data_IF_144971404777
#
_entry.id   IF_144971404777
#
_cell.length_a   1.000
_cell.length_b   1.000
_cell.length_c   1.000
_cell.angle_alpha   90.00
_cell.angle_beta   90.00
_cell.angle_gamma   90.00
#
_symmetry.space_group_name_H-M   'P 1'
#
loop_
_entity.id
_entity.type
_entity.pdbx_description
1 polymer ?
#
# COMPACT_ATOMS: atom_id res chain seq x y z
N UNK A 1 29.67 36.57 -26.34
CA UNK A 1 29.25 36.22 -24.86
C UNK A 1 28.17 34.96 -25.03
N UNK A 2 28.56 33.63 -24.55
CA UNK A 2 28.20 32.46 -24.64
C UNK A 2 27.24 32.61 -23.06
N UNK A 3 25.84 32.46 -23.68
CA UNK A 3 24.55 31.92 -21.98
C UNK A 3 25.39 30.86 -21.45
N UNK A 4 25.48 30.80 -20.79
CA UNK A 4 25.93 29.99 -19.61
C UNK A 4 24.11 29.17 -19.69
N UNK A 5 24.20 27.51 -20.28
CA UNK A 5 23.16 26.76 -19.91
C UNK A 5 23.14 26.47 -18.39
N UNK A 6 22.15 26.51 -17.66
CA UNK A 6 21.38 26.69 -16.46
C UNK A 6 21.44 25.01 -16.56
N UNK A 7 21.89 24.67 -15.05
CA UNK A 7 21.86 22.67 -14.91
C UNK A 7 20.37 22.63 -14.91
N UNK A 8 19.94 21.61 -15.27
CA UNK A 8 18.75 21.13 -14.70
C UNK A 8 18.57 21.29 -13.53
N UNK A 9 17.10 21.77 -13.25
CA UNK A 9 16.58 21.90 -11.56
C UNK A 9 16.45 20.27 -11.28
N UNK A 10 17.10 19.75 -10.06
CA UNK A 10 16.72 18.76 -9.28
C UNK A 10 15.30 18.29 -9.33
N UNK A 11 14.42 17.95 -9.55
CA UNK A 11 12.68 17.44 -8.73
C UNK A 11 12.48 17.51 -7.46
N UNK A 12 12.23 18.67 -6.58
CA UNK A 12 12.08 18.47 -5.49
C UNK A 12 11.00 17.31 -4.78
N UNK A 13 10.45 16.43 -5.75
CA UNK A 13 10.26 15.48 -5.47
C UNK A 13 11.16 14.30 -5.54
N UNK A 14 11.64 13.75 -5.22
CA UNK A 14 12.56 12.34 -4.86
C UNK A 14 12.20 11.30 -5.22
N UNK A 15 11.67 10.77 -6.68
CA UNK A 15 10.51 9.97 -6.97
C UNK A 15 11.59 8.90 -7.37
N UNK A 16 11.21 7.74 -6.28
CA UNK A 16 11.89 7.07 -6.41
C UNK A 16 10.85 5.32 -6.50
N UNK A 17 11.67 4.12 -7.34
CA UNK A 17 10.99 3.35 -7.49
C UNK A 17 11.70 1.98 -6.18
N UNK A 18 10.61 1.61 -5.57
CA UNK A 18 11.10 0.53 -4.86
C UNK A 18 10.11 -1.17 -5.66
N UNK A 19 11.90 -2.04 -6.29
CA UNK A 19 11.68 -3.26 -6.68
C UNK A 19 11.47 -4.14 -6.09
N UNK A 20 10.54 -5.14 -5.69
CA UNK A 20 10.54 -6.34 -5.03
C UNK A 20 10.09 -7.07 -5.98
N UNK A 21 11.37 -8.28 -5.97
CA UNK A 21 11.77 -9.77 -7.00
C UNK A 21 10.49 -10.15 -6.27
N UNK A 22 9.59 -11.52 -6.85
CA UNK A 22 8.70 -12.09 -6.56
C UNK A 22 9.18 -13.31 -6.62
N UNK A 23 9.20 -14.87 -5.80
CA UNK A 23 9.48 -16.03 -6.01
C UNK A 23 9.50 -16.57 -7.67
N UNK A 24 8.69 -16.23 -8.38
CA UNK A 24 8.99 -16.64 -10.11
C UNK A 24 9.92 -15.72 -10.79
N UNK A 25 10.60 -14.85 -9.84
CA UNK A 25 11.31 -13.87 -10.58
C UNK A 25 10.91 -12.88 -11.14
N UNK A 26 9.40 -12.45 -11.51
CA UNK A 26 8.90 -11.33 -11.76
C UNK A 26 8.95 -10.39 -10.83
N UNK A 27 8.98 -8.84 -11.13
CA UNK A 27 9.73 -7.67 -10.54
C UNK A 27 8.06 -6.92 -9.96
N UNK A 28 7.48 -6.88 -8.68
CA UNK A 28 7.18 -5.93 -8.47
C UNK A 28 7.14 -4.49 -8.25
N UNK A 29 6.77 -3.69 -9.09
CA UNK A 29 7.59 -2.01 -9.25
C UNK A 29 6.66 -1.06 -8.07
N UNK A 30 7.29 -0.58 -7.33
CA UNK A 30 6.40 0.48 -6.18
C UNK A 30 7.17 1.90 -6.14
N UNK A 31 6.16 2.94 -6.82
CA UNK A 31 6.28 4.08 -6.85
C UNK A 31 6.53 4.66 -5.15
N UNK A 32 7.28 5.28 -4.95
CA UNK A 32 7.16 6.19 -3.46
C UNK A 32 7.59 7.81 -3.46
N UNK A 33 7.31 7.50 -2.70
CA UNK A 33 7.28 9.54 -2.95
C UNK A 33 8.33 10.36 -1.60
N UNK A 34 9.00 10.85 -1.80
CA UNK A 34 10.34 11.51 -0.54
C UNK A 34 9.46 12.53 0.01
N UNK A 35 8.23 12.84 -0.22
CA UNK A 35 8.02 14.40 0.36
C UNK A 35 6.39 13.55 -0.24
N UNK A 36 5.76 13.53 1.62
CA UNK A 36 4.20 13.12 1.48
C UNK A 36 4.61 11.90 2.89
N UNK A 37 4.59 12.44 3.82
CA UNK A 37 4.16 11.61 5.31
C UNK A 37 4.97 10.06 5.27
N UNK A 38 4.23 9.39 6.03
CA UNK A 38 4.87 8.05 6.53
C UNK A 38 4.34 6.92 5.62
N UNK A 39 3.35 7.16 4.79
CA UNK A 39 2.57 6.79 4.01
C UNK A 39 3.28 6.24 2.33
N UNK A 40 4.09 6.89 2.18
CA UNK A 40 4.52 6.84 0.97
C UNK A 40 5.66 6.19 0.85
N UNK A 41 6.66 5.47 1.31
CA UNK A 41 7.43 4.28 1.15
C UNK A 41 7.02 2.94 1.74
N UNK A 42 8.08 2.06 0.93
CA UNK A 42 7.71 0.73 1.34
C UNK A 42 8.63 0.16 2.90
N UNK A 43 7.61 -0.34 3.38
CA UNK A 43 7.90 -0.50 5.38
C UNK A 43 8.63 -1.59 4.82
N UNK A 44 9.98 -2.04 5.89
CA UNK A 44 10.43 -3.86 5.93
C UNK A 44 9.46 -4.50 6.29
N UNK A 45 8.23 -4.15 7.06
CA UNK A 45 7.24 -5.17 7.60
C UNK A 45 6.08 -5.62 6.19
N UNK A 46 6.18 -4.69 5.32
CA UNK A 46 5.20 -5.07 4.44
C UNK A 46 6.22 -6.08 3.35
N UNK A 47 7.56 -5.92 3.29
CA UNK A 47 8.61 -7.20 2.19
C UNK A 47 8.42 -8.15 3.05
N UNK A 48 8.61 -8.39 4.33
CA UNK A 48 8.13 -9.44 4.97
C UNK A 48 6.87 -9.98 5.33
N UNK A 49 5.90 -9.34 4.87
CA UNK A 49 4.66 -10.44 4.95
C UNK A 49 4.75 -10.20 3.11
N UNK A 50 5.17 -9.89 2.15
CA UNK A 50 5.38 -9.94 1.11
C UNK A 50 5.46 -11.76 0.63
N UNK A 51 7.08 -11.31 1.49
CA UNK A 51 7.89 -12.99 1.00
C UNK A 51 7.22 -13.85 2.13
N UNK A 52 6.48 -13.62 3.14
CA UNK A 52 5.85 -14.54 3.78
C UNK A 52 4.23 -15.11 3.09
N UNK A 53 3.87 -14.51 2.39
CA UNK A 53 2.51 -15.03 1.58
C UNK A 53 3.23 -15.72 0.21
N UNK A 54 4.72 -15.79 -0.39
CA UNK A 54 4.93 -16.72 -1.39
C UNK A 54 5.68 -18.18 -0.49
N UNK A 55 5.80 -18.06 1.04
CA UNK A 55 6.28 -19.59 1.29
C UNK A 55 5.42 -20.41 1.06
N UNK A 56 5.87 -21.77 0.74
CA UNK A 56 5.10 -22.81 0.40
C UNK A 56 4.35 -23.16 1.97
N UNK A 57 4.26 -22.92 2.86
CA UNK A 57 3.77 -23.41 4.17
C UNK A 57 2.43 -22.11 3.52
N UNK A 58 2.64 -20.73 3.94
CA UNK A 58 1.01 -19.88 3.34
C UNK A 58 1.03 -20.54 2.11
N UNK A 59 1.52 -20.52 0.94
CA UNK A 59 0.72 -20.89 -0.46
C UNK A 59 0.02 -22.75 -0.61
N UNK A 60 0.24 -23.27 0.10
CA UNK A 60 -0.60 -24.88 0.48
C UNK A 60 -0.13 -25.53 -0.73
N UNK A 61 -0.89 -26.68 -1.08
CA UNK A 61 -0.81 -27.29 -2.14
C UNK A 61 -1.66 -27.26 -3.31
N UNK A 62 -1.16 -27.02 -4.56
CA UNK A 62 -2.20 -27.02 -5.61
C UNK A 62 -2.00 -25.47 -6.07
N UNK A 63 -3.77 -24.81 -5.90
CA UNK A 63 -3.37 -23.39 -6.23
C UNK A 63 -3.32 -22.67 -5.25
N UNK A 64 -2.94 -21.75 -5.23
CA UNK A 64 -1.96 -20.65 -4.32
C UNK A 64 -3.42 -20.14 -3.38
N UNK A 65 -3.15 -20.67 -1.85
CA UNK A 65 -3.98 -20.57 -0.58
C UNK A 65 -5.02 -19.17 -0.82
N UNK A 66 -4.59 -17.64 -1.63
CA UNK A 66 -4.93 -16.54 -1.78
C UNK A 66 -6.12 -16.50 -3.15
N UNK A 67 -5.87 -17.71 -4.04
CA UNK A 67 -5.92 -17.69 -5.06
C UNK A 67 -8.10 -17.48 -5.08
N UNK A 68 -8.44 -16.63 -5.92
CA UNK A 68 -10.02 -16.15 -5.56
C UNK A 68 -10.56 -16.16 -4.41
N UNK A 69 -10.13 -15.68 -3.61
CA UNK A 69 -10.38 -15.33 -2.11
C UNK A 69 -10.42 -13.35 -1.92
N UNK A 70 -11.19 -13.07 -1.78
CA UNK A 70 -11.23 -11.70 -1.28
C UNK A 70 -10.50 -11.07 -0.08
N UNK A 71 -9.51 -10.31 -0.22
CA UNK A 71 -8.54 -9.74 0.71
C UNK A 71 -8.83 -8.18 0.54
N UNK A 72 -8.75 -7.63 1.80
CA UNK A 72 -9.10 -6.49 2.56
C UNK A 72 -7.65 -5.43 2.64
N UNK A 73 -6.75 -5.31 2.71
CA UNK A 73 -5.78 -4.15 2.62
C UNK A 73 -5.93 -2.97 3.50
N UNK A 74 -5.71 -2.68 4.95
CA UNK A 74 -5.37 -1.34 5.91
C UNK A 74 -4.56 -0.61 6.31
N UNK A 75 -4.44 0.53 5.35
CA UNK A 75 -3.42 1.43 5.53
C UNK A 75 -2.26 0.57 4.61
N UNK A 76 -2.39 0.35 3.19
CA UNK A 76 -1.95 -0.28 2.52
C UNK A 76 -0.49 1.14 1.91
N UNK A 77 -0.60 2.20 2.28
CA UNK A 77 0.74 2.85 1.75
C UNK A 77 0.80 3.01 0.35
N UNK A 78 1.82 2.10 -0.10
CA UNK A 78 2.17 2.13 -1.38
C UNK A 78 1.49 1.07 -2.12
N UNK A 79 0.59 0.18 -1.48
CA UNK A 79 0.08 -1.40 -2.01
C UNK A 79 0.38 -2.22 -2.16
N UNK A 80 1.98 -2.42 -1.39
CA UNK A 80 2.87 -3.44 -1.64
C UNK A 80 2.37 -4.85 -1.40
N UNK A 81 1.71 -5.35 -0.16
CA UNK A 81 1.11 -6.25 0.16
C UNK A 81 -0.12 -6.49 -0.72
N UNK A 82 -1.12 -5.84 -0.75
CA UNK A 82 -1.85 -6.24 -1.46
C UNK A 82 -1.23 -6.13 -3.25
N UNK A 83 -1.13 -5.46 -3.58
CA UNK A 83 -0.60 -6.07 -5.34
C UNK A 83 0.60 -7.22 -4.93
N UNK A 84 1.11 -7.93 -4.21
CA UNK A 84 1.48 -9.09 -4.12
C UNK A 84 0.77 -10.26 -3.71
N UNK A 85 -0.62 -10.20 -2.87
CA UNK A 85 -1.96 -10.78 -2.89
C UNK A 85 -2.39 -10.98 -4.35
N UNK A 86 -2.81 -9.68 -4.76
CA UNK A 86 -3.33 -9.66 -6.71
C UNK A 86 -2.71 -10.62 -7.35
N UNK A 87 -1.52 -10.54 -7.47
CA UNK A 87 -0.39 -11.19 -8.16
C UNK A 87 -0.63 -12.89 -7.72
N UNK A 88 -0.93 -13.33 -6.72
CA UNK A 88 -1.03 -14.54 -6.30
C UNK A 88 -2.59 -15.14 -6.37
N UNK A 89 -3.63 -13.81 -7.21
CA UNK A 89 -4.33 -14.73 -7.69
C UNK A 89 -5.81 -13.96 -6.90
N UNK A 90 -5.52 -13.12 -6.02
CA UNK A 90 -6.55 -12.67 -4.85
C UNK A 90 -7.29 -11.50 -5.70
N UNK A 91 -8.77 -11.63 -5.33
CA UNK A 91 -9.26 -10.11 -5.23
C UNK A 91 -9.85 -9.01 -4.00
N UNK A 92 -8.24 -8.16 -4.50
CA UNK A 92 -7.87 -7.15 -4.09
C UNK A 92 -8.53 -6.19 -3.70
N UNK A 93 -8.90 -5.72 -2.08
CA UNK A 93 -9.06 -4.02 -1.99
C UNK A 93 -8.14 -3.61 -1.24
N UNK A 94 -7.22 -2.67 -2.11
CA UNK A 94 -6.19 -2.08 -0.95
C UNK A 94 -7.00 -0.76 -0.70
N UNK A 95 -6.77 -0.32 0.83
CA UNK A 95 -7.22 0.82 1.41
C UNK A 95 -6.25 2.25 2.25
N UNK A 96 -6.45 3.61 2.13
CA UNK A 96 -5.71 4.40 2.73
C UNK A 96 -6.32 5.17 2.72
N UNK A 97 -5.69 6.37 3.26
CA UNK A 97 -6.24 7.87 3.44
C UNK A 97 -6.50 8.42 1.62
N UNK A 98 -6.88 9.64 1.66
CA UNK A 98 -7.54 10.10 0.63
C UNK A 98 -5.66 10.52 -0.02
N UNK A 99 -4.87 11.07 0.32
CA UNK A 99 -4.01 11.58 0.10
C UNK A 99 -3.18 10.44 -0.54
N UNK A 100 -3.18 9.40 -0.28
CA UNK A 100 -2.45 8.09 -0.86
C UNK A 100 -3.32 7.30 -2.14
N UNK A 101 -4.53 7.73 -2.05
CA UNK A 101 -5.34 6.90 -3.48
C UNK A 101 -4.70 7.47 -4.81
N UNK A 102 -3.71 8.07 -5.32
CA UNK A 102 -3.09 8.40 -6.30
C UNK A 102 -2.07 7.71 -6.17
N UNK A 103 -1.57 7.34 -5.29
CA UNK A 103 0.12 6.61 -5.20
C UNK A 103 -0.53 5.22 -5.26
N UNK A 104 -1.63 4.98 -5.30
CA UNK A 104 -1.97 3.25 -5.05
C UNK A 104 -2.70 2.81 -6.32
N UNK A 105 -3.03 3.96 -7.05
CA UNK A 105 -3.55 3.71 -8.56
C UNK A 105 -2.40 3.54 -9.45
N UNK A 106 -1.51 4.41 -9.35
CA UNK A 106 -0.22 4.53 -9.71
C UNK A 106 0.66 3.19 -9.73
N UNK A 107 0.55 2.82 -8.22
CA UNK A 107 1.20 1.57 -8.52
C UNK A 107 0.48 0.03 -8.69
N UNK A 108 -1.03 0.68 -8.47
CA UNK A 108 -1.45 -0.60 -9.23
C UNK A 108 -1.58 -1.02 -10.76
N UNK A 109 -1.30 0.47 -11.80
CA UNK A 109 -1.16 0.45 -13.02
C UNK A 109 0.47 0.05 -13.45
N UNK A 110 1.04 0.32 -12.79
CA UNK A 110 2.53 -0.17 -12.91
C UNK A 110 2.51 -1.68 -12.82
N UNK A 111 1.85 -2.53 -12.03
CA UNK A 111 2.03 -3.88 -11.87
C UNK A 111 0.91 -4.49 -12.11
N UNK A 112 -0.51 -3.95 -13.68
CA UNK A 112 -1.73 -4.26 -13.55
C UNK A 112 -0.92 -5.51 -14.60
N UNK A 113 0.01 -5.78 -15.05
CA UNK A 113 0.52 -6.65 -16.09
C UNK A 113 0.75 -8.09 -15.16
N UNK A 114 0.83 -8.53 -14.03
CA UNK A 114 1.63 -9.08 -12.96
C UNK A 114 0.43 -10.12 -12.25
N UNK A 115 -0.58 -9.15 -12.46
CA UNK A 115 -2.11 -9.55 -11.77
C UNK A 115 -2.83 -10.35 -12.40
N UNK A 116 -3.04 -11.46 -11.32
CA UNK A 116 -3.98 -12.73 -12.13
C UNK A 116 -5.20 -12.94 -11.07
N UNK A 117 -5.83 -12.09 -10.18
CA UNK A 117 -6.93 -11.98 -9.69
C UNK A 117 -6.91 -10.53 -9.86
N UNK A 118 -7.59 -9.99 -8.82
CA UNK A 118 -8.43 -8.10 -9.36
C UNK A 118 -7.69 -7.44 -7.81
N UNK A 119 -7.33 -6.19 -8.25
CA UNK A 119 -7.01 -5.01 -7.56
C UNK A 119 -7.61 -3.69 -8.00
N UNK A 120 -8.81 -2.92 -6.59
CA UNK A 120 -8.51 -1.74 -7.27
C UNK A 120 -8.09 -0.76 -5.38
N UNK A 121 -8.06 0.39 -5.83
CA UNK A 121 -7.92 1.56 -4.59
C UNK A 121 -9.34 1.74 -4.00
N UNK A 122 -9.53 1.81 -2.65
CA UNK A 122 -10.76 2.91 -2.33
C UNK A 122 -10.50 3.49 -0.77
N UNK A 123 -10.92 4.44 -0.83
CA UNK A 123 -10.80 5.07 0.94
C UNK A 123 -11.40 4.43 1.59
N UNK A 124 -10.49 3.90 3.06
CA UNK A 124 -10.76 3.85 4.21
C UNK A 124 -11.89 4.32 4.55
N UNK A 125 -12.17 5.89 4.05
CA UNK A 125 -13.56 6.19 4.61
C UNK A 125 -14.97 5.92 4.38
N UNK A 126 -15.08 5.26 2.71
CA UNK A 126 -15.93 4.75 2.73
C UNK A 126 -17.22 4.02 3.64
N UNK A 127 -16.33 2.55 4.10
CA UNK A 127 -16.73 1.80 4.80
C UNK A 127 -16.71 1.56 6.36
N UNK A 128 -15.88 3.14 6.96
CA UNK A 128 -15.76 3.19 8.06
C UNK A 128 -15.42 4.54 8.46
N UNK A 129 -15.93 5.03 9.53
CA UNK A 129 -15.54 5.89 10.31
C UNK A 129 -14.24 5.90 11.30
N UNK A 130 -13.79 7.28 11.31
CA UNK A 130 -12.36 7.38 11.67
C UNK A 130 -12.50 8.45 13.20
N UNK A 131 -11.44 8.29 13.61
CA UNK A 131 -11.24 9.39 14.85
C UNK A 131 -9.84 9.42 15.69
N UNK A 132 -9.06 10.60 14.95
CA UNK A 132 -7.54 10.62 15.32
C UNK A 132 -7.69 10.76 17.20
N UNK A 133 -7.18 9.92 17.96
CA UNK A 133 -6.50 10.22 18.72
C UNK A 133 -5.50 10.97 19.26
N UNK A 134 -6.09 12.21 20.09
CA UNK A 134 -5.11 13.39 20.02
C UNK A 134 -3.51 12.95 20.75
N UNK A 135 -2.89 13.29 20.63
CA UNK A 135 -1.22 13.36 20.94
C UNK A 135 -1.19 13.21 22.49
N UNK A 136 -1.55 14.11 23.45
CA UNK A 136 -1.93 13.78 24.46
C UNK A 136 -2.78 12.78 25.28
N UNK A 137 -3.38 12.01 24.67
CA UNK A 137 -4.20 10.43 25.17
C UNK A 137 -2.54 9.97 24.38
N UNK A 138 -2.11 9.76 23.66
CA UNK A 138 -1.06 8.53 23.45
C UNK A 138 -0.13 8.55 24.96
N UNK A 139 0.44 7.37 25.20
CA UNK A 139 1.26 6.95 26.13
C UNK A 139 2.56 7.56 25.62
N UNK A 140 3.01 8.10 27.37
CA UNK A 140 3.97 9.14 27.47
C UNK A 140 5.78 9.12 26.51
N UNK A 141 5.70 7.93 26.88
CA UNK A 141 6.77 7.04 26.68
C UNK A 141 6.91 6.78 24.83
N UNK A 142 5.39 6.23 24.90
CA UNK A 142 5.74 5.47 23.42
C UNK A 142 4.90 6.24 21.86
N UNK A 143 4.55 8.01 22.77
CA UNK A 143 3.89 8.39 21.18
C UNK A 143 5.04 8.88 20.51
N UNK A 144 4.63 9.58 19.29
CA UNK A 144 5.12 10.32 18.05
C UNK A 144 4.22 11.09 17.47
N UNK A 145 4.67 12.42 17.04
CA UNK A 145 4.13 13.36 16.45
C UNK A 145 3.77 13.10 14.97
N UNK A 146 4.34 11.78 14.59
CA UNK A 146 4.37 11.06 12.94
C UNK A 146 3.25 9.80 13.37
N UNK A 147 3.40 9.42 14.51
CA UNK A 147 2.06 8.45 14.67
C UNK A 147 1.02 8.56 14.66
N UNK A 148 -0.15 8.54 14.23
CA UNK A 148 -1.22 8.76 14.06
C UNK A 148 -2.07 7.25 14.48
N UNK A 149 -2.98 7.29 16.02
CA UNK A 149 -3.74 6.49 16.51
C UNK A 149 -4.59 6.64 16.07
N UNK A 150 -5.60 5.91 15.40
CA UNK A 150 -7.64 5.72 15.12
C UNK A 150 -8.07 4.99 15.82
N UNK A 151 -9.13 5.60 15.66
CA UNK A 151 -10.12 4.66 16.22
C UNK A 151 -11.02 4.46 15.26
N UNK A 152 -11.06 3.10 14.37
CA UNK A 152 -11.79 3.25 13.60
C UNK A 152 -13.39 1.99 13.73
N UNK A 153 -14.75 2.29 13.37
CA UNK A 153 -15.34 1.85 13.69
C UNK A 153 -16.27 1.92 12.01
N UNK A 154 -16.85 0.63 11.81
CA UNK A 154 -17.43 0.32 10.68
C UNK A 154 -18.82 0.92 10.72
N UNK A 155 -19.05 2.02 9.84
CA UNK A 155 -20.17 2.41 9.14
C UNK A 155 -21.59 1.38 9.62
N UNK A 156 -22.67 1.82 10.25
CA UNK A 156 -23.66 0.96 10.03
C UNK A 156 -23.77 1.18 8.92
N UNK A 157 -24.10 -0.65 8.05
CA UNK A 157 -24.87 -0.54 6.54
C UNK A 157 -26.15 -0.05 6.50
N UNK A 158 -26.58 1.03 5.43
CA UNK A 158 -27.68 1.78 5.54
C UNK A 158 -28.83 0.74 4.42
N UNK A 159 -28.24 -0.68 4.34
CA UNK A 159 -29.53 -1.38 4.06
C UNK A 159 -28.95 -2.74 4.73
N UNK A 160 -30.68 -3.12 5.71
CA UNK A 160 -30.40 -4.33 5.85
C UNK A 160 -30.46 -5.87 5.23
N UNK A 161 -29.37 -6.60 5.47
CA UNK A 161 -29.13 -7.86 5.01
C UNK A 161 -30.57 -8.81 4.73
#
# INVERSE_FOLDING_TARGET
MAAAREAPVEDPLQNFVRVLEKRDGTELRLQQYGSGGVGCVVWDAAIVLCKYLETPGFSGEGAHALSRRSVLELGSGTGAVGLMAATLGADVVVTDLEELQDLLKRNINMNKHLVTGSVQAKLLQLDFDFEKIPLEKHDEEYRSEDIHILYIRKKKSKFPS
#
